data_IF_320628302389
#
_entry.id   IF_320628302389
#
_cell.length_a   1.000
_cell.length_b   1.000
_cell.length_c   1.000
_cell.angle_alpha   90.00
_cell.angle_beta   90.00
_cell.angle_gamma   90.00
#
_symmetry.space_group_name_H-M   'P 1'
#
loop_
_entity.id
_entity.type
_entity.pdbx_description
1 polymer ?
#
# COMPACT_ATOMS: atom_id res chain seq x y z
N UNK A 1 -38.48 27.04 -32.02
CA UNK A 1 -38.23 27.28 -30.38
C UNK A 1 -36.48 26.90 -30.27
N UNK A 2 -35.26 27.88 -29.62
CA UNK A 2 -34.42 27.97 -29.80
C UNK A 2 -34.28 27.37 -28.02
N UNK A 3 -33.66 26.48 -28.07
CA UNK A 3 -32.99 26.08 -26.54
C UNK A 3 -32.53 26.90 -25.79
N UNK A 4 -32.43 27.16 -24.32
CA UNK A 4 -31.75 28.04 -23.47
C UNK A 4 -30.52 27.94 -23.33
N UNK A 5 -29.21 28.61 -23.86
CA UNK A 5 -27.74 28.05 -23.19
C UNK A 5 -27.38 27.55 -21.99
N UNK A 6 -28.54 27.57 -21.25
CA UNK A 6 -28.37 26.36 -19.35
C UNK A 6 -28.55 25.03 -19.85
N UNK A 7 -29.37 24.23 -20.57
CA UNK A 7 -29.59 23.18 -21.04
C UNK A 7 -28.35 22.24 -21.77
N UNK A 8 -27.61 22.87 -22.57
CA UNK A 8 -26.27 22.81 -23.06
C UNK A 8 -24.88 21.96 -22.67
N UNK A 9 -24.79 23.09 -20.96
CA UNK A 9 -23.75 22.75 -20.23
C UNK A 9 -23.54 21.72 -19.11
N UNK A 10 -25.52 20.96 -18.96
CA UNK A 10 -25.30 19.53 -18.01
C UNK A 10 -25.04 18.32 -18.78
N UNK A 11 -25.19 18.68 -20.39
CA UNK A 11 -25.18 17.49 -21.04
C UNK A 11 -23.35 17.25 -21.13
N UNK A 12 -22.74 18.18 -21.06
CA UNK A 12 -21.26 17.84 -21.61
C UNK A 12 -20.16 17.54 -20.12
N UNK A 13 -20.88 17.53 -19.09
CA UNK A 13 -20.76 16.97 -17.77
C UNK A 13 -20.96 15.80 -17.46
N UNK A 14 -21.48 14.84 -18.15
CA UNK A 14 -21.84 13.47 -17.68
C UNK A 14 -21.07 12.76 -18.85
N UNK A 15 -20.68 12.80 -20.24
CA UNK A 15 -19.87 12.42 -20.75
C UNK A 15 -18.30 12.32 -21.09
N UNK A 16 -18.06 13.33 -19.88
CA UNK A 16 -16.97 13.15 -19.39
C UNK A 16 -16.33 12.16 -18.17
N UNK A 17 -17.08 12.16 -17.63
CA UNK A 17 -16.92 10.97 -16.69
C UNK A 17 -16.72 9.60 -16.88
N UNK A 18 -17.75 9.02 -17.79
CA UNK A 18 -16.89 7.36 -18.32
C UNK A 18 -16.30 7.16 -19.35
N UNK A 19 -15.84 8.10 -19.93
CA UNK A 19 -14.44 7.92 -20.91
C UNK A 19 -12.77 7.87 -19.44
N UNK A 20 -12.92 8.61 -18.16
CA UNK A 20 -11.80 8.47 -17.85
C UNK A 20 -12.12 7.17 -17.16
N UNK A 21 -13.26 6.82 -16.62
CA UNK A 21 -13.09 5.52 -16.05
C UNK A 21 -12.37 4.42 -17.03
N UNK A 22 -13.05 4.07 -17.98
CA UNK A 22 -12.92 3.42 -19.17
C UNK A 22 -11.34 3.50 -19.60
N UNK A 23 -10.32 4.90 -19.87
CA UNK A 23 -9.33 4.74 -19.48
C UNK A 23 -8.06 4.12 -17.93
N UNK A 24 -8.85 4.44 -17.14
CA UNK A 24 -7.98 4.11 -15.35
C UNK A 24 -8.15 2.33 -15.69
N UNK A 25 -9.19 2.09 -16.51
CA UNK A 25 -9.51 0.25 -16.37
C UNK A 25 -8.60 -0.02 -17.04
N UNK A 26 -8.62 0.39 -18.81
CA UNK A 26 -7.45 -0.17 -19.34
C UNK A 26 -5.96 -0.02 -19.02
N UNK A 27 -5.52 0.95 -18.69
CA UNK A 27 -4.47 1.46 -17.57
C UNK A 27 -4.13 0.15 -16.86
N UNK A 28 -4.91 -0.16 -15.92
CA UNK A 28 -4.76 -0.65 -14.67
C UNK A 28 -4.96 -2.42 -15.36
N UNK A 29 -5.70 -2.80 -16.16
CA UNK A 29 -5.37 -3.85 -17.00
C UNK A 29 -3.97 -4.21 -17.62
N UNK A 30 -3.80 -3.09 -18.40
CA UNK A 30 -2.03 -3.23 -19.24
C UNK A 30 -1.00 -3.03 -18.17
N UNK A 31 -1.60 -2.91 -16.90
CA UNK A 31 -0.13 -2.84 -16.06
C UNK A 31 -0.01 -4.11 -15.44
N UNK A 32 -1.25 -4.84 -14.90
CA UNK A 32 -1.39 -6.25 -13.64
C UNK A 32 -0.89 -7.26 -15.49
N UNK A 33 -0.83 -6.77 -17.06
CA UNK A 33 -0.35 -7.97 -17.93
C UNK A 33 0.69 -7.93 -17.83
N UNK A 34 1.27 -6.62 -17.73
CA UNK A 34 3.22 -5.87 -18.09
C UNK A 34 3.57 -6.93 -16.68
N UNK A 35 3.11 -6.84 -15.59
CA UNK A 35 3.81 -7.46 -13.96
C UNK A 35 3.45 -9.15 -14.10
N UNK A 36 2.65 -9.66 -14.69
CA UNK A 36 2.89 -11.31 -14.78
C UNK A 36 3.52 -11.56 -16.45
N UNK A 37 3.57 -10.86 -17.01
CA UNK A 37 5.23 -11.05 -18.06
C UNK A 37 6.44 -10.85 -17.25
N UNK A 38 6.73 -10.57 -16.33
CA UNK A 38 8.10 -10.33 -15.72
C UNK A 38 8.54 -11.25 -14.53
N UNK A 39 8.00 -12.10 -14.39
CA UNK A 39 8.15 -13.78 -13.14
C UNK A 39 8.91 -14.10 -13.82
N UNK A 40 10.37 -14.57 -13.62
CA UNK A 40 10.93 -15.32 -14.13
C UNK A 40 10.32 -16.90 -13.51
N UNK A 41 10.34 -17.62 -14.37
CA UNK A 41 10.46 -19.36 -13.52
C UNK A 41 11.49 -19.31 -12.31
N UNK A 42 10.90 -19.60 -11.33
CA UNK A 42 11.94 -19.48 -10.34
C UNK A 42 12.39 -20.88 -9.98
N UNK A 43 13.90 -21.12 -9.64
CA UNK A 43 14.40 -22.47 -9.94
C UNK A 43 13.73 -23.79 -8.94
N UNK A 44 13.61 -24.65 -8.90
CA UNK A 44 12.95 -25.51 -8.06
C UNK A 44 13.75 -25.51 -6.52
N UNK A 45 13.36 -25.14 -5.66
CA UNK A 45 14.27 -25.12 -3.94
C UNK A 45 14.03 -26.78 -3.88
N UNK A 46 15.16 -27.18 -3.37
CA UNK A 46 15.51 -28.19 -2.46
C UNK A 46 15.25 -28.37 -1.78
N UNK A 47 14.89 -29.12 -1.14
CA UNK A 47 14.42 -29.35 0.41
C UNK A 47 16.10 -29.07 1.62
N UNK A 48 16.12 -28.17 2.44
CA UNK A 48 17.44 -27.96 3.34
C UNK A 48 17.02 -29.02 4.41
N UNK A 49 17.74 -29.49 5.06
CA UNK A 49 17.63 -30.30 6.43
C UNK A 49 17.45 -29.29 7.39
N UNK A 50 16.57 -28.72 8.33
CA UNK A 50 16.75 -28.49 9.01
C UNK A 50 17.84 -28.87 10.24
N UNK A 51 18.00 -27.62 10.50
CA UNK A 51 19.34 -27.60 11.20
C UNK A 51 18.53 -26.92 13.07
N UNK A 52 18.14 -27.04 13.67
CA UNK A 52 16.95 -27.09 15.07
C UNK A 52 17.37 -27.48 16.23
N UNK A 53 18.56 -28.54 16.35
CA UNK A 53 18.25 -29.53 17.49
C UNK A 53 19.80 -29.11 18.66
N UNK A 54 20.28 -28.09 18.36
CA UNK A 54 21.50 -27.56 19.70
C UNK A 54 21.62 -26.21 19.93
N UNK A 55 20.82 -25.13 19.48
CA UNK A 55 20.46 -24.19 20.30
C UNK A 55 19.14 -23.26 21.03
N UNK A 56 18.75 -23.37 21.51
CA UNK A 56 17.83 -22.32 22.68
C UNK A 56 17.87 -21.13 22.71
N UNK A 57 17.33 -20.25 21.59
CA UNK A 57 16.79 -19.20 21.83
C UNK A 57 14.63 -19.10 21.80
N UNK A 58 14.70 -18.71 22.51
CA UNK A 58 13.23 -18.03 22.27
C UNK A 58 12.80 -17.45 20.78
N UNK A 59 13.36 -17.77 19.49
CA UNK A 59 13.05 -17.34 18.13
C UNK A 59 11.13 -16.64 18.42
N UNK A 60 11.73 -15.61 18.87
CA UNK A 60 10.57 -14.90 18.96
C UNK A 60 10.18 -14.84 16.94
N UNK A 61 9.23 -15.42 16.70
CA UNK A 61 8.54 -15.51 15.54
C UNK A 61 8.49 -13.90 14.91
N UNK A 62 8.97 -13.18 14.72
CA UNK A 62 9.41 -11.37 14.25
C UNK A 62 8.44 -11.72 13.22
N UNK A 63 6.68 -11.47 13.36
CA UNK A 63 5.56 -11.61 12.74
C UNK A 63 5.83 -10.04 11.75
N UNK A 64 5.33 -10.50 10.31
CA UNK A 64 4.87 -8.83 9.86
C UNK A 64 4.27 -8.09 10.25
N UNK A 65 4.13 -6.81 10.76
CA UNK A 65 3.52 -5.91 11.19
C UNK A 65 3.38 -4.34 10.32
N UNK A 66 1.57 -4.39 10.42
CA UNK A 66 1.12 -3.14 9.81
C UNK A 66 1.05 -1.83 10.70
N UNK A 67 2.00 -1.18 10.24
CA UNK A 67 1.39 0.32 11.27
C UNK A 67 0.52 0.94 10.83
N UNK A 68 -0.45 1.69 11.86
CA UNK A 68 -1.03 2.63 11.38
C UNK A 68 -0.99 4.06 12.25
N UNK A 69 -1.20 5.31 11.40
CA UNK A 69 -1.23 6.31 11.88
C UNK A 69 -2.37 6.98 11.34
N UNK A 70 -3.87 7.11 12.25
CA UNK A 70 -4.96 7.92 12.17
C UNK A 70 -4.30 9.56 11.72
N UNK A 71 -5.41 9.74 10.69
CA UNK A 71 -5.28 11.56 10.29
C UNK A 71 -4.41 12.38 11.58
N UNK A 72 -3.67 13.11 10.96
CA UNK A 72 -3.14 14.04 11.73
C UNK A 72 -3.63 15.64 11.21
N UNK A 73 -2.90 16.16 12.10
CA UNK A 73 -3.80 18.00 12.44
C UNK A 73 -3.46 18.27 10.73
N UNK A 74 -2.76 17.42 9.68
CA UNK A 74 -2.44 18.01 8.48
C UNK A 74 -3.43 17.55 7.25
N UNK A 75 -4.43 16.47 8.09
CA UNK A 75 -5.49 15.87 7.42
C UNK A 75 -5.39 14.59 6.88
N UNK A 76 -4.02 14.01 6.85
CA UNK A 76 -3.53 12.72 6.30
C UNK A 76 -2.99 11.40 6.89
N UNK A 77 -3.39 10.60 6.69
CA UNK A 77 -3.05 9.41 7.19
C UNK A 77 -1.94 8.96 6.79
N UNK A 78 -1.03 7.62 7.47
CA UNK A 78 -0.22 7.23 7.38
C UNK A 78 -0.23 5.40 7.41
N UNK A 79 0.30 4.57 6.56
CA UNK A 79 0.39 3.32 6.59
C UNK A 79 1.93 3.07 5.96
N UNK A 80 2.19 1.88 7.19
CA UNK A 80 3.60 0.90 6.68
C UNK A 80 3.38 -0.53 7.35
N UNK A 81 4.01 -0.77 6.72
CA UNK A 81 4.44 -2.51 6.55
C UNK A 81 5.75 -2.65 6.95
N UNK A 82 6.28 -3.74 7.90
CA UNK A 82 7.84 -4.20 7.97
C UNK A 82 7.21 -5.65 8.16
N UNK A 83 8.07 -6.31 7.55
CA UNK A 83 8.63 -7.67 7.27
C UNK A 83 9.02 -8.08 8.37
N UNK A 84 9.36 -9.45 8.69
CA UNK A 84 9.88 -10.46 9.28
C UNK A 84 12.02 -9.87 9.08
N UNK A 85 12.02 -10.05 7.35
CA UNK A 85 13.14 -10.44 6.56
C UNK A 85 13.58 -8.46 6.93
N UNK A 86 13.41 -7.72 7.44
CA UNK A 86 13.94 -6.53 7.92
C UNK A 86 13.58 -5.17 6.82
N UNK A 87 12.80 -6.04 5.43
CA UNK A 87 11.84 -5.19 4.70
C UNK A 87 10.91 -4.49 5.25
N UNK A 88 11.04 -2.63 5.39
CA UNK A 88 9.84 -1.70 6.00
C UNK A 88 9.74 -1.33 4.04
N UNK A 89 8.68 -1.00 4.73
CA UNK A 89 7.81 -0.52 3.10
C UNK A 89 6.66 0.93 3.61
N UNK A 90 6.89 1.72 3.46
CA UNK A 90 6.36 3.23 3.85
C UNK A 90 6.66 3.59 2.50
N UNK A 91 5.34 4.63 1.81
CA UNK A 91 5.69 5.24 0.40
C UNK A 91 5.08 6.51 0.90
N UNK A 92 5.88 7.44 1.18
CA UNK A 92 5.47 8.93 1.75
C UNK A 92 5.85 10.02 0.29
N UNK A 93 5.49 10.88 0.20
CA UNK A 93 5.74 12.26 -0.63
C UNK A 93 6.94 12.52 -0.13
N UNK A 94 8.31 13.01 -0.54
CA UNK A 94 9.49 13.39 -0.59
C UNK A 94 8.73 15.18 -0.02
N UNK A 95 8.93 15.22 0.99
CA UNK A 95 8.66 16.45 1.91
C UNK A 95 9.76 17.57 1.03
N UNK A 96 9.40 18.58 -0.06
CA UNK A 96 10.31 19.68 0.04
C UNK A 96 10.39 20.45 1.48
N UNK A 97 11.65 20.77 1.58
CA UNK A 97 12.12 21.42 3.42
C UNK A 97 11.65 22.48 3.26
N UNK A 98 10.72 23.03 3.31
CA UNK A 98 9.45 24.20 3.42
C UNK A 98 8.78 23.64 4.67
N UNK A 99 9.05 24.47 5.46
CA UNK A 99 8.48 24.12 7.72
C UNK A 99 6.88 24.79 6.81
N UNK A 100 6.13 24.05 7.42
CA UNK A 100 5.13 25.10 7.69
C UNK A 100 3.40 24.29 6.86
N UNK A 101 2.50 24.64 7.68
CA UNK A 101 1.04 24.39 7.56
C UNK A 101 0.38 24.16 5.60
N UNK A 102 0.94 25.00 5.33
CA UNK A 102 1.02 24.81 3.77
C UNK A 102 1.26 23.35 3.32
N UNK A 103 1.71 22.25 3.63
CA UNK A 103 2.41 21.31 3.03
C UNK A 103 1.07 20.65 2.84
N UNK A 104 -0.03 20.14 3.11
CA UNK A 104 -1.40 19.83 3.24
C UNK A 104 -1.82 19.98 1.70
N UNK A 105 -1.60 21.63 1.88
CA UNK A 105 -2.57 22.37 0.44
C UNK A 105 -1.39 22.35 -0.88
N UNK A 106 -0.08 21.70 -0.24
CA UNK A 106 0.95 21.82 -1.29
C UNK A 106 0.91 20.37 -1.78
N UNK A 107 0.52 19.28 -1.06
CA UNK A 107 0.89 17.89 -1.30
C UNK A 107 -1.07 18.21 -1.88
N UNK A 108 -1.73 18.59 -1.81
CA UNK A 108 -2.82 18.10 -2.56
C UNK A 108 -2.82 19.03 -3.70
N UNK A 109 -2.06 20.32 -3.98
CA UNK A 109 -1.86 20.71 -5.45
C UNK A 109 -0.68 19.81 -6.74
N UNK A 110 0.17 19.19 -4.96
CA UNK A 110 1.82 17.84 -5.86
C UNK A 110 0.84 16.70 -6.18
N UNK A 111 -0.41 16.31 -5.52
CA UNK A 111 -0.76 15.32 -6.33
C UNK A 111 -1.05 15.18 -7.67
N UNK A 112 -0.45 15.80 -8.57
CA UNK A 112 0.24 15.91 -9.65
C UNK A 112 1.32 14.90 -10.11
N UNK A 113 1.66 14.15 -9.17
CA UNK A 113 2.79 13.37 -8.88
C UNK A 113 4.45 13.60 -8.94
N UNK A 114 4.83 13.25 -6.89
CA UNK A 114 5.98 14.11 -6.59
C UNK A 114 6.93 12.63 -6.86
N UNK A 115 8.26 12.93 -6.61
CA UNK A 115 9.14 11.55 -6.43
C UNK A 115 8.44 11.17 -4.59
N UNK A 116 8.74 9.77 -5.06
CA UNK A 116 8.01 9.55 -3.59
C UNK A 116 9.62 9.30 -2.71
N UNK A 117 9.46 9.21 -1.49
CA UNK A 117 10.67 9.05 -0.11
C UNK A 117 9.97 7.53 0.23
N UNK A 118 11.16 6.56 0.33
CA UNK A 118 11.32 5.72 0.51
C UNK A 118 11.47 5.56 2.11
N UNK A 119 10.84 5.46 3.19
CA UNK A 119 11.56 5.33 4.51
C UNK A 119 12.45 3.86 4.77
N UNK A 120 13.10 4.15 5.34
CA UNK A 120 14.04 2.57 5.45
C UNK A 120 13.56 1.68 6.77
N UNK A 121 12.82 2.27 7.72
CA UNK A 121 12.80 1.91 8.83
C UNK A 121 11.77 2.91 9.49
N UNK A 122 10.93 2.16 10.47
CA UNK A 122 9.73 2.72 11.87
C UNK A 122 9.96 3.72 12.29
N UNK A 123 11.77 3.69 12.68
CA UNK A 123 11.92 4.69 13.19
C UNK A 123 12.01 6.19 12.39
N UNK A 124 11.80 6.13 10.90
CA UNK A 124 11.98 7.15 10.35
C UNK A 124 10.59 7.87 10.10
N UNK A 125 9.82 6.73 10.03
CA UNK A 125 8.48 7.09 10.22
C UNK A 125 7.89 8.19 11.28
N UNK A 126 8.06 7.78 12.61
CA UNK A 126 8.00 7.89 13.98
C UNK A 126 8.56 9.33 13.67
N UNK A 127 9.88 9.56 13.41
CA UNK A 127 10.38 10.86 13.58
C UNK A 127 9.83 11.81 12.81
N UNK A 128 9.26 11.70 11.32
CA UNK A 128 8.35 11.91 10.23
C UNK A 128 6.96 12.59 10.94
N UNK A 129 6.70 11.75 11.55
CA UNK A 129 5.00 12.06 12.19
C UNK A 129 5.31 12.43 13.24
N UNK A 130 6.16 12.69 14.21
CA UNK A 130 6.74 13.07 15.46
C UNK A 130 5.83 12.25 16.69
N UNK A 131 5.36 11.10 15.97
CA UNK A 131 4.48 10.17 16.90
C UNK A 131 4.77 8.97 16.81
N UNK A 132 4.44 7.93 17.82
CA UNK A 132 4.04 6.24 18.26
C UNK A 132 2.65 6.71 16.69
N UNK A 133 2.96 4.90 16.50
CA UNK A 133 1.78 5.09 15.59
C UNK A 133 0.25 4.32 16.60
N UNK A 134 -0.68 5.12 15.75
CA UNK A 134 -1.94 5.01 16.67
C UNK A 134 -2.32 3.20 16.89
N UNK A 135 -2.21 2.74 15.71
CA UNK A 135 -2.28 1.15 16.22
C UNK A 135 -1.57 0.26 15.07
N UNK A 136 -1.14 -1.04 15.53
CA UNK A 136 -0.41 -1.67 14.69
C UNK A 136 -1.13 -3.26 15.10
N UNK A 137 -1.20 -4.25 13.68
CA UNK A 137 -1.39 -4.99 13.90
C UNK A 137 -0.32 -6.12 13.05
N UNK A 138 0.00 -7.27 14.08
CA UNK A 138 0.69 -8.78 13.66
C UNK A 138 0.03 -9.60 12.92
N UNK A 139 0.57 -10.27 11.48
CA UNK A 139 0.15 -10.82 10.36
C UNK A 139 0.58 -12.18 10.34
N UNK A 140 -0.05 -13.00 10.86
CA UNK A 140 0.48 -14.90 11.35
C UNK A 140 1.09 -15.06 10.12
N UNK A 141 1.93 -15.99 10.95
CA UNK A 141 3.18 -16.63 9.69
C UNK A 141 2.46 -17.58 8.77
N UNK A 142 3.16 -17.07 7.50
CA UNK A 142 2.15 -17.90 6.30
C UNK A 142 0.93 -17.29 5.79
N UNK A 143 0.34 -16.50 6.65
CA UNK A 143 -0.71 -14.90 5.60
C UNK A 143 -0.14 -14.48 4.54
N UNK A 144 1.37 -14.32 4.51
CA UNK A 144 1.79 -13.92 3.74
C UNK A 144 3.52 -14.35 3.19
N UNK A 145 3.32 -14.37 1.95
CA UNK A 145 4.79 -14.52 1.06
C UNK A 145 5.76 -13.36 1.58
N UNK A 146 6.33 -13.53 1.95
CA UNK A 146 7.67 -11.95 2.26
C UNK A 146 8.54 -12.17 1.42
N UNK A 147 9.09 -13.16 1.07
CA UNK A 147 9.86 -13.02 -0.09
C UNK A 147 9.63 -11.91 -1.62
N UNK A 148 8.43 -12.58 -1.75
CA UNK A 148 7.33 -11.94 -3.01
C UNK A 148 7.74 -10.67 -2.81
N UNK A 149 6.76 -10.32 -1.53
CA UNK A 149 6.82 -8.76 -1.04
C UNK A 149 7.76 -7.91 -1.16
N UNK A 150 8.76 -8.39 -0.36
CA UNK A 150 10.64 -8.10 -0.64
C UNK A 150 11.40 -7.67 -2.38
N UNK A 151 11.08 -8.85 -2.66
CA UNK A 151 11.35 -8.67 -4.19
C UNK A 151 10.42 -7.53 -4.96
N UNK A 152 9.65 -7.33 -4.95
CA UNK A 152 8.73 -6.46 -5.07
C UNK A 152 8.64 -5.24 -4.95
N UNK A 153 9.18 -5.13 -4.25
CA UNK A 153 9.52 -3.65 -2.94
C UNK A 153 10.50 -3.35 -3.52
N UNK A 154 11.79 -4.35 -3.91
CA UNK A 154 12.98 -3.95 -4.81
C UNK A 154 12.99 -3.21 -6.05
N UNK A 155 12.20 -3.28 -6.35
CA UNK A 155 11.48 -3.05 -7.84
C UNK A 155 10.97 -1.72 -7.99
N UNK A 156 9.93 -1.97 -7.25
CA UNK A 156 8.55 -0.50 -7.05
C UNK A 156 9.37 0.18 -6.27
N UNK A 157 10.26 0.67 -5.75
CA UNK A 157 10.88 1.74 -5.07
C UNK A 157 11.69 2.34 -6.30
N UNK A 158 12.44 1.67 -7.68
CA UNK A 158 13.07 2.63 -8.02
C UNK A 158 12.50 3.43 -9.33
N UNK A 159 11.10 2.80 -9.35
CA UNK A 159 10.10 3.05 -10.36
C UNK A 159 8.64 3.75 -10.19
N UNK A 160 8.21 3.90 -8.55
CA UNK A 160 7.50 4.33 -8.46
C UNK A 160 7.35 6.12 -7.93
N UNK A 161 6.33 6.20 -7.87
CA UNK A 161 6.29 7.85 -7.71
C UNK A 161 5.09 8.13 -6.50
N UNK A 162 5.27 9.38 -5.92
CA UNK A 162 4.01 9.31 -5.04
C UNK A 162 3.24 10.03 -5.93
N UNK A 163 1.41 9.39 -5.50
CA UNK A 163 0.12 10.13 -6.49
C UNK A 163 -0.91 10.04 -4.98
N UNK A 164 -1.27 10.63 -4.05
CA UNK A 164 -2.54 10.76 -3.49
C UNK A 164 -3.62 10.19 -3.29
N UNK A 165 -4.07 10.37 -4.66
CA UNK A 165 -5.13 9.61 -5.30
C UNK A 165 -4.98 7.74 -5.55
N UNK A 166 -3.81 7.52 -6.14
CA UNK A 166 -3.11 6.41 -7.05
C UNK A 166 -1.93 5.57 -6.73
N UNK A 167 -1.67 6.41 -5.80
CA UNK A 167 -0.47 5.58 -5.85
C UNK A 167 0.17 6.09 -4.26
N UNK A 168 -0.55 6.08 -2.95
CA UNK A 168 -0.26 6.60 -1.79
C UNK A 168 0.25 5.06 -1.27
N UNK A 169 0.35 6.18 0.00
CA UNK A 169 0.78 4.82 0.85
C UNK A 169 0.04 3.51 1.71
N UNK A 170 -1.22 3.98 1.30
CA UNK A 170 -2.17 3.11 1.57
C UNK A 170 -2.47 1.97 0.54
N UNK A 171 -2.31 2.55 -0.99
CA UNK A 171 -2.40 1.69 -1.81
C UNK A 171 -1.19 0.67 -1.86
N UNK A 172 0.17 1.20 -1.65
CA UNK A 172 1.23 0.99 -1.83
C UNK A 172 1.36 -0.54 -0.68
N UNK A 173 0.92 -0.32 0.23
CA UNK A 173 0.70 -1.37 1.40
C UNK A 173 -0.41 -2.52 0.78
N UNK A 174 -1.32 -2.00 0.39
CA UNK A 174 -2.33 -3.28 -0.47
C UNK A 174 -1.66 -3.46 -1.52
N UNK A 175 -1.14 -3.38 -2.10
CA UNK A 175 -0.20 -3.81 -3.39
C UNK A 175 0.50 -5.00 -2.97
N UNK A 176 1.37 -4.60 -1.87
CA UNK A 176 2.46 -5.48 -1.37
C UNK A 176 1.76 -6.83 -0.60
N UNK A 177 0.43 -6.64 -0.20
CA UNK A 177 -0.17 -7.98 0.50
C UNK A 177 -0.54 -8.58 -0.23
N UNK A 178 -1.03 -7.79 -1.38
CA UNK A 178 -2.02 -8.60 -3.19
C UNK A 178 -0.74 -9.06 -3.46
N UNK A 179 0.79 -9.17 -3.63
CA UNK A 179 1.77 -9.55 -3.97
C UNK A 179 2.36 -10.74 -3.13
N UNK A 180 2.09 -10.92 -1.78
CA UNK A 180 2.16 -11.28 -0.66
C UNK A 180 1.05 -12.79 -0.87
N UNK A 181 0.04 -12.71 -1.58
CA UNK A 181 -0.99 -13.43 -1.95
C UNK A 181 -2.16 -13.31 -0.78
N UNK A 182 -2.92 -12.30 -0.17
CA UNK A 182 -3.58 -11.84 0.45
C UNK A 182 -4.47 -11.07 -0.65
N UNK A 183 -5.72 -12.09 -1.53
CA UNK A 183 -6.86 -11.55 -1.76
C UNK A 183 -7.76 -10.30 -1.17
N UNK A 184 -7.91 -9.39 -1.52
CA UNK A 184 -8.87 -7.97 -1.40
C UNK A 184 -9.69 -7.63 -2.22
N UNK A 185 -10.83 -7.21 -1.50
CA UNK A 185 -12.07 -6.69 -2.82
C UNK A 185 -11.54 -5.56 -3.08
N UNK A 186 -11.64 -5.23 -4.72
CA UNK A 186 -11.80 -3.76 -5.17
C UNK A 186 -12.40 -2.88 -3.98
N UNK A 187 -10.75 -1.65 -4.25
CA UNK A 187 -11.83 -0.69 -3.19
C UNK A 187 -11.99 0.37 -4.48
N UNK A 188 -13.10 0.71 -3.96
CA UNK A 188 -14.03 1.50 -4.87
C UNK A 188 -14.58 2.94 -4.44
N UNK A 189 -13.92 3.84 -5.02
CA UNK A 189 -13.45 5.17 -4.40
C UNK A 189 -12.75 5.87 -5.00
N UNK A 190 -12.22 7.11 -5.21
CA UNK A 190 -11.37 8.50 -5.51
C UNK A 190 -9.75 7.82 -5.19
N UNK A 191 -9.66 7.89 -4.19
CA UNK A 191 -8.32 7.89 -3.05
C UNK A 191 -8.89 6.34 -2.34
N UNK A 192 -7.92 5.50 -1.99
CA UNK A 192 -7.07 4.17 -1.19
C UNK A 192 -6.85 5.08 0.34
N UNK A 193 -7.50 5.18 1.42
CA UNK A 193 -7.45 5.59 2.53
C UNK A 193 -6.38 3.79 3.16
N UNK A 194 -5.59 5.33 4.56
CA UNK A 194 -4.62 3.92 5.10
C UNK A 194 -6.12 3.47 6.51
N UNK A 195 -6.96 4.10 7.00
CA UNK A 195 -7.79 3.34 7.49
C UNK A 195 -8.65 1.99 6.77
N UNK A 196 -8.94 2.55 5.73
CA UNK A 196 -9.85 1.42 5.06
C UNK A 196 -8.73 0.10 5.02
N UNK A 197 -7.20 0.49 4.28
CA UNK A 197 -6.65 -0.76 4.29
C UNK A 197 -6.07 -1.40 5.54
N UNK A 198 -6.22 -0.70 6.83
CA UNK A 198 -5.85 -1.31 7.86
C UNK A 198 -6.99 -1.81 8.40
N UNK A 199 -8.37 -1.65 8.44
CA UNK A 199 -9.56 -2.27 8.73
C UNK A 199 -9.77 -3.52 7.84
N UNK A 200 -8.88 -3.11 6.40
CA UNK A 200 -9.37 -5.14 5.79
C UNK A 200 -8.31 -5.66 6.16
N UNK A 201 -6.95 -5.33 6.20
CA UNK A 201 -5.44 -6.29 7.37
C UNK A 201 -6.28 -7.18 8.44
N UNK A 202 -7.06 -5.69 9.32
CA UNK A 202 -7.56 -6.98 10.57
C UNK A 202 -8.92 -7.71 10.21
N UNK A 203 -9.42 -7.96 9.05
CA UNK A 203 -10.46 -8.78 8.78
C UNK A 203 -9.87 -10.34 7.60
N UNK A 204 -8.72 -9.71 7.44
CA UNK A 204 -7.82 -11.47 6.77
C UNK A 204 -7.15 -11.90 7.79
N UNK A 205 -6.89 -11.03 8.90
CA UNK A 205 -5.79 -11.75 10.04
C UNK A 205 -7.22 -12.35 10.62
N UNK A 206 -8.22 -12.21 11.40
CA UNK A 206 -9.12 -12.77 11.88
C UNK A 206 -9.83 -13.77 10.99
N UNK A 207 -9.86 -13.87 9.86
CA UNK A 207 -10.34 -15.19 8.95
C UNK A 207 -9.52 -16.04 8.95
N UNK A 208 -7.67 -15.48 8.51
CA UNK A 208 -6.33 -17.01 8.66
C UNK A 208 -6.73 -17.48 10.17
N UNK A 209 -6.80 -16.61 11.08
CA UNK A 209 -6.89 -17.32 12.37
C UNK A 209 -8.41 -18.62 12.90
N UNK A 210 -9.32 -17.51 11.89
CA UNK A 210 -10.66 -18.58 12.19
C UNK A 210 -10.23 -19.99 11.41
N UNK A 211 -9.63 -19.74 10.71
CA UNK A 211 -9.41 -21.32 9.48
C UNK A 211 -8.34 -21.91 10.06
N UNK A 212 -7.10 -21.56 11.02
CA UNK A 212 -6.15 -22.54 11.46
C UNK A 212 -7.12 -23.03 12.83
N UNK A 213 -7.53 -22.79 13.30
CA UNK A 213 -8.56 -23.01 14.23
C UNK A 213 -8.94 -24.25 13.96
N UNK A 214 -9.69 -24.87 13.01
CA UNK A 214 -10.46 -25.55 12.35
C UNK A 214 -9.31 -26.79 12.03
N UNK A 215 -8.28 -25.99 11.45
CA UNK A 215 -7.63 -27.90 11.24
C UNK A 215 -7.00 -28.73 11.92
#
# INVERSE_FOLDING_TARGET
MLKSPEEETKERTEVADENVVSQLFRFFSAVKERVQGLLPAGPQAEPRPCLDALLGPVCRFKIAEVFYWGISVEGVGHLSLQLDNGTYISHWPEQNKGTGSLAALELLSSALESKADHMASLSGDVETEERQPDESVSLPDGLVDEEDISRWWKTYCKTSRYALLYSNCAQTVKLALEVGGIEGPPFIGVAVTPLQVFRWVKRCVRRYEKTKKRR
#
